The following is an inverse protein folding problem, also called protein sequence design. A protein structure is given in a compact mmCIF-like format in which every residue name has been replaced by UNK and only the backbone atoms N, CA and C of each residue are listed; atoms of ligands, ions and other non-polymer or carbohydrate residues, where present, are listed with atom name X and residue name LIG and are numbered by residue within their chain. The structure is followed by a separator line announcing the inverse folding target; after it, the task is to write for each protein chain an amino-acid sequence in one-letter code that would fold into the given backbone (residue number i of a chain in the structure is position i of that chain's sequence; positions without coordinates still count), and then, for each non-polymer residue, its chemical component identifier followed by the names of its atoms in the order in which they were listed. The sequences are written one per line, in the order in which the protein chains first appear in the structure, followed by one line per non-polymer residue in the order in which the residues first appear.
data_IF_329390215848
#
_entry.id   IF_329390215848
#
_cell.length_a   1.000
_cell.length_b   1.000
_cell.length_c   1.000
_cell.angle_alpha   90.00
_cell.angle_beta   90.00
_cell.angle_gamma   90.00
#
_symmetry.space_group_name_H-M   'P 1'
#
loop_
_entity.id
_entity.type
_entity.pdbx_description
1 polymer ?
#
# COMPACT_ATOMS: atom_id res chain seq x y z
N UNK A 1 -21.01 72.58 48.03
CA UNK A 1 -20.95 71.94 46.55
C UNK A 1 -19.89 70.71 46.99
N UNK A 2 -19.76 69.92 47.57
CA UNK A 2 -18.91 69.15 47.00
C UNK A 2 -19.06 67.74 47.10
N UNK A 3 -20.25 66.94 46.96
CA UNK A 3 -20.93 65.91 47.22
C UNK A 3 -21.58 65.06 46.33
N UNK A 4 -21.17 65.63 45.14
CA UNK A 4 -21.50 64.71 43.62
C UNK A 4 -21.38 63.70 43.09
N UNK A 5 -20.45 64.13 42.91
CA UNK A 5 -18.73 63.79 42.09
C UNK A 5 -18.80 61.89 42.67
N UNK A 6 -18.56 62.18 44.02
CA UNK A 6 -18.25 60.66 44.17
C UNK A 6 -19.16 59.39 43.70
N UNK A 7 -20.82 59.94 44.05
CA UNK A 7 -21.70 59.16 43.98
C UNK A 7 -21.99 58.53 42.71
N UNK A 8 -21.42 59.62 41.94
CA UNK A 8 -21.37 58.69 40.45
C UNK A 8 -20.64 58.09 40.19
N UNK A 9 -18.80 58.38 40.42
CA UNK A 9 -18.35 57.49 39.66
C UNK A 9 -18.24 55.94 41.04
N UNK A 10 -19.06 56.26 41.93
CA UNK A 10 -19.08 54.74 42.55
C UNK A 10 -20.26 54.11 41.70
N UNK A 11 -21.33 54.97 41.36
CA UNK A 11 -22.21 54.06 40.56
C UNK A 11 -21.81 53.61 39.06
N UNK A 12 -20.86 54.14 38.90
CA UNK A 12 -20.33 53.56 37.57
C UNK A 12 -19.04 52.88 37.29
N UNK A 13 -18.35 52.65 38.51
CA UNK A 13 -17.60 51.32 38.88
C UNK A 13 -18.49 49.85 39.68
N UNK A 14 -19.96 50.49 40.03
CA UNK A 14 -20.47 49.50 40.47
C UNK A 14 -21.42 48.41 39.09
N UNK A 15 -21.46 49.30 38.27
CA UNK A 15 -21.58 49.44 36.96
C UNK A 15 -20.86 48.28 35.92
N UNK A 16 -19.53 48.54 35.91
CA UNK A 16 -18.69 48.59 35.27
C UNK A 16 -18.33 46.42 35.89
N UNK A 17 -18.46 46.44 37.36
CA UNK A 17 -18.03 45.35 38.22
C UNK A 17 -19.36 43.93 37.81
N UNK A 18 -20.41 45.25 37.49
CA UNK A 18 -21.48 43.92 37.26
C UNK A 18 -21.64 43.46 35.59
N UNK A 19 -21.06 44.06 34.52
CA UNK A 19 -20.88 43.92 33.30
C UNK A 19 -19.84 43.08 32.81
N UNK A 20 -18.68 43.12 34.10
CA UNK A 20 -17.61 42.35 33.94
C UNK A 20 -18.33 40.69 34.55
N UNK A 21 -19.12 40.72 35.32
CA UNK A 21 -19.56 39.65 36.11
C UNK A 21 -21.04 38.94 34.86
N UNK A 22 -21.14 39.51 34.57
CA UNK A 22 -21.88 39.07 33.56
C UNK A 22 -21.67 38.17 32.40
N UNK A 23 -20.65 38.58 31.81
CA UNK A 23 -19.40 38.74 30.93
C UNK A 23 -18.85 37.70 31.31
N UNK A 24 -18.30 37.41 32.41
CA UNK A 24 -17.73 35.57 32.91
C UNK A 24 -18.31 34.83 33.07
N UNK A 25 -19.94 34.89 33.76
CA UNK A 25 -21.09 34.27 33.78
C UNK A 25 -20.88 33.64 31.93
N UNK A 26 -21.19 34.50 30.89
CA UNK A 26 -21.61 34.17 29.79
C UNK A 26 -20.60 33.53 29.51
N UNK A 27 -19.39 33.60 29.36
CA UNK A 27 -18.11 32.94 29.21
C UNK A 27 -18.20 31.61 29.60
N UNK A 28 -18.04 31.39 31.05
CA UNK A 28 -18.66 29.96 31.32
C UNK A 28 -19.62 29.11 31.08
N UNK A 29 -20.52 30.11 31.10
CA UNK A 29 -22.13 29.57 30.09
C UNK A 29 -21.48 28.61 28.63
N UNK A 30 -20.94 29.30 27.75
CA UNK A 30 -20.43 29.16 26.32
C UNK A 30 -19.46 27.78 26.46
N UNK A 31 -18.91 28.11 27.65
CA UNK A 31 -17.78 26.65 27.86
C UNK A 31 -18.48 25.38 27.63
N UNK A 32 -18.95 25.44 28.94
CA UNK A 32 -20.42 24.67 29.32
C UNK A 32 -20.74 23.55 28.15
N UNK A 33 -21.05 24.76 27.06
CA UNK A 33 -22.03 24.20 25.76
C UNK A 33 -21.35 23.68 24.44
N UNK A 34 -19.88 23.99 24.65
CA UNK A 34 -19.05 23.35 23.67
C UNK A 34 -18.21 22.05 24.13
N UNK A 35 -18.34 21.79 25.47
CA UNK A 35 -17.16 20.62 26.17
C UNK A 35 -17.78 19.22 25.09
N UNK A 36 -19.30 18.79 25.22
CA UNK A 36 -19.85 17.37 25.53
C UNK A 36 -19.78 17.29 24.14
N UNK A 37 -19.40 17.98 22.52
CA UNK A 37 -19.89 17.53 21.55
C UNK A 37 -18.13 16.80 21.20
N UNK A 38 -17.06 17.07 21.16
CA UNK A 38 -15.76 16.98 21.71
C UNK A 38 -15.24 15.34 21.94
N UNK A 39 -15.66 15.44 23.29
CA UNK A 39 -15.79 13.96 23.66
C UNK A 39 -16.34 12.80 23.10
N UNK A 40 -17.26 13.24 22.85
CA UNK A 40 -18.01 11.66 22.01
C UNK A 40 -17.57 11.40 21.20
N UNK A 41 -16.96 12.20 19.93
CA UNK A 41 -16.54 11.95 18.65
C UNK A 41 -15.29 11.13 18.88
N UNK A 42 -14.22 10.50 19.96
CA UNK A 42 -13.29 10.11 19.94
C UNK A 42 -13.67 8.70 20.40
N UNK A 43 -14.94 8.38 20.84
CA UNK A 43 -15.00 6.79 21.49
C UNK A 43 -16.01 6.34 20.25
N UNK A 44 -16.09 6.70 19.06
CA UNK A 44 -16.71 5.76 17.93
C UNK A 44 -15.02 4.77 18.30
N UNK A 45 -14.81 3.85 18.35
CA UNK A 45 -14.19 2.76 18.51
C UNK A 45 -14.06 2.41 16.95
N UNK A 46 -13.17 2.65 16.09
CA UNK A 46 -12.88 2.32 14.96
C UNK A 46 -13.29 0.77 14.76
N UNK A 47 -14.44 0.28 14.00
CA UNK A 47 -14.64 -0.61 14.08
C UNK A 47 -13.40 -1.88 14.19
N UNK A 48 -13.74 -2.57 15.41
CA UNK A 48 -12.73 -3.43 15.61
C UNK A 48 -13.17 -4.53 14.64
N UNK A 49 -12.87 -4.52 13.16
CA UNK A 49 -13.60 -5.64 12.03
C UNK A 49 -12.23 -6.79 12.75
N UNK A 50 -12.75 -7.98 13.73
CA UNK A 50 -12.42 -9.01 13.76
C UNK A 50 -12.05 -9.39 12.54
N UNK A 51 -11.63 -9.55 11.76
CA UNK A 51 -11.04 -10.26 10.26
C UNK A 51 -9.98 -11.31 10.60
N UNK A 52 -10.19 -12.43 10.77
CA UNK A 52 -9.17 -12.98 10.26
C UNK A 52 -8.10 -13.58 9.18
N UNK A 53 -7.48 -12.55 9.32
CA UNK A 53 -6.06 -12.65 8.82
C UNK A 53 -5.51 -14.06 8.15
N UNK A 54 -5.73 -14.52 7.29
CA UNK A 54 -4.96 -15.77 6.96
C UNK A 54 -3.70 -15.83 6.17
N UNK A 55 -2.72 -15.94 6.97
CA UNK A 55 -1.46 -15.78 6.10
C UNK A 55 -1.02 -17.21 5.85
N UNK A 56 -0.73 -16.93 4.55
CA UNK A 56 -0.46 -18.17 3.81
C UNK A 56 1.05 -18.34 3.50
N UNK A 57 1.66 -17.22 3.46
CA UNK A 57 2.80 -17.32 3.16
C UNK A 57 3.63 -16.04 3.35
N UNK A 58 5.01 -15.98 4.00
CA UNK A 58 5.42 -14.65 4.54
C UNK A 58 6.46 -14.26 2.96
N UNK A 59 7.20 -13.21 2.60
CA UNK A 59 7.34 -12.60 1.36
C UNK A 59 8.67 -13.64 1.09
N UNK A 60 9.77 -14.15 2.11
CA UNK A 60 10.31 -14.73 1.37
C UNK A 60 10.05 -16.30 0.69
N UNK A 61 9.27 -17.08 1.55
CA UNK A 61 8.80 -17.97 1.13
C UNK A 61 7.87 -17.98 -0.23
N UNK A 62 7.03 -16.77 -0.43
CA UNK A 62 6.78 -16.37 -1.70
C UNK A 62 8.02 -16.00 -2.84
N UNK A 63 9.07 -15.90 -2.73
CA UNK A 63 9.70 -15.11 -2.93
C UNK A 63 10.70 -17.00 -3.37
N UNK A 64 10.81 -17.59 -2.28
CA UNK A 64 11.47 -19.09 -2.50
C UNK A 64 10.53 -19.75 -3.67
N UNK A 65 9.23 -19.71 -3.31
CA UNK A 65 8.26 -19.89 -4.07
C UNK A 65 8.25 -20.24 -5.33
N UNK A 66 8.11 -18.75 -6.43
CA UNK A 66 8.54 -18.45 -7.66
C UNK A 66 9.68 -18.53 -8.28
N UNK A 67 10.75 -18.36 -7.15
CA UNK A 67 12.04 -18.73 -8.02
C UNK A 67 12.92 -19.48 -7.32
N UNK A 68 12.44 -20.92 -7.99
CA UNK A 68 13.13 -21.74 -6.39
C UNK A 68 14.50 -22.35 -7.31
N UNK A 69 15.03 -22.23 -8.23
CA UNK A 69 16.12 -22.15 -8.92
C UNK A 69 17.06 -21.72 -9.42
N UNK A 70 16.76 -20.26 -8.59
CA UNK A 70 17.88 -18.99 -8.90
C UNK A 70 18.71 -19.51 -7.67
N UNK A 71 20.15 -18.82 -7.66
CA UNK A 71 20.76 -18.35 -6.87
C UNK A 71 20.74 -17.34 -5.75
N UNK A 72 20.00 -16.23 -6.85
CA UNK A 72 19.61 -15.01 -5.43
C UNK A 72 18.58 -14.07 -6.41
N UNK A 73 18.12 -13.93 -5.81
CA UNK A 73 16.90 -12.53 -5.77
C UNK A 73 17.28 -10.92 -5.79
N UNK A 74 17.60 -10.10 -6.47
CA UNK A 74 17.60 -8.80 -7.21
C UNK A 74 16.54 -8.20 -6.98
N UNK A 75 16.36 -6.99 -6.54
CA UNK A 75 14.55 -6.15 -6.50
C UNK A 75 15.39 -4.60 -6.95
N UNK A 76 13.74 -3.80 -7.80
CA UNK A 76 14.42 -2.41 -8.16
C UNK A 76 13.05 -1.75 -7.41
N UNK A 77 13.21 -0.72 -7.09
CA UNK A 77 12.23 0.49 -6.46
C UNK A 77 11.97 1.20 -7.79
N UNK A 78 11.02 1.47 -8.78
CA UNK A 78 10.51 1.90 -9.74
C UNK A 78 9.56 3.09 -9.06
N UNK A 79 10.07 4.32 -9.05
CA UNK A 79 9.13 5.75 -8.74
C UNK A 79 8.56 6.08 -9.77
N UNK A 80 7.51 6.79 -9.78
CA UNK A 80 6.11 7.12 -11.35
C UNK A 80 6.47 8.40 -10.45
N UNK A 81 6.55 9.01 -11.68
CA UNK A 81 6.81 10.27 -11.89
C UNK A 81 5.12 10.76 -12.07
N UNK A 82 4.25 11.95 -11.97
CA UNK A 82 2.92 12.38 -12.44
C UNK A 82 2.30 12.04 -13.54
N UNK A 83 2.79 12.47 -14.37
CA UNK A 83 2.89 12.04 -16.10
C UNK A 83 2.96 10.48 -16.18
N UNK A 84 4.11 9.81 -15.92
CA UNK A 84 3.92 8.11 -16.41
C UNK A 84 3.21 7.92 -15.20
N UNK A 85 2.95 8.02 -13.91
CA UNK A 85 1.22 7.59 -13.16
C UNK A 85 0.03 7.76 -14.20
N UNK A 86 0.19 8.83 -14.41
CA UNK A 86 -1.09 9.07 -15.57
C UNK A 86 -1.52 8.30 -16.89
N UNK A 87 -0.20 8.30 -17.47
CA UNK A 87 -0.32 7.87 -18.64
C UNK A 87 -0.94 6.34 -18.36
N UNK A 88 0.11 5.22 -17.50
CA UNK A 88 -0.12 3.83 -16.90
C UNK A 88 -1.87 3.98 -16.51
N UNK A 89 -2.02 4.68 -15.82
CA UNK A 89 -3.52 5.00 -15.49
C UNK A 89 -4.24 5.13 -16.81
N UNK A 90 -4.09 5.41 -17.90
CA UNK A 90 -5.09 6.14 -19.21
C UNK A 90 -4.91 4.35 -19.75
N UNK A 91 -3.60 3.70 -19.97
CA UNK A 91 -3.29 2.39 -20.47
C UNK A 91 -4.32 1.56 -19.89
N UNK A 92 -4.01 1.73 -18.12
CA UNK A 92 -4.41 0.41 -17.37
C UNK A 92 -6.43 0.70 -17.93
N UNK A 93 -6.74 1.88 -17.98
CA UNK A 93 -8.36 2.17 -17.37
C UNK A 93 -8.71 2.27 -16.28
N UNK A 94 -7.82 2.34 -15.01
CA UNK A 94 -8.34 2.31 -13.59
C UNK A 94 -6.61 3.57 -12.67
N UNK A 95 -7.15 3.55 -11.75
CA UNK A 95 -6.36 4.38 -11.10
C UNK A 95 -5.25 3.85 -10.63
N UNK A 96 -4.14 4.18 -9.98
CA UNK A 96 -3.24 3.38 -9.36
C UNK A 96 -2.43 4.39 -8.67
N UNK A 97 -3.08 3.68 -7.09
CA UNK A 97 -2.77 4.29 -6.21
C UNK A 97 -1.65 4.48 -5.53
N UNK A 98 -0.36 3.57 -5.93
CA UNK A 98 0.80 3.61 -5.59
C UNK A 98 1.53 4.61 -6.53
N UNK A 99 2.73 4.89 -5.97
CA UNK A 99 4.02 5.73 -5.88
C UNK A 99 4.99 5.01 -7.01
N UNK A 100 4.86 3.89 -6.74
CA UNK A 100 6.24 3.09 -6.64
C UNK A 100 6.09 1.68 -7.06
N UNK A 101 7.29 0.72 -7.62
CA UNK A 101 6.36 -0.60 -7.47
C UNK A 101 8.05 -1.36 -7.18
N UNK A 102 7.57 -2.27 -6.69
CA UNK A 102 9.29 -3.10 -6.21
C UNK A 102 8.75 -4.23 -7.37
N UNK A 103 9.82 -4.04 -7.60
CA UNK A 103 10.00 -5.73 -8.69
C UNK A 103 11.48 -6.25 -8.42
N UNK A 104 11.34 -8.02 -8.76
CA UNK A 104 11.53 -9.22 -8.05
C UNK A 104 12.47 -9.60 -9.44
N UNK A 105 14.04 -9.80 -9.30
CA UNK A 105 14.34 -10.43 -10.43
C UNK A 105 14.98 -11.70 -10.13
N UNK A 106 14.51 -12.55 -10.32
CA UNK A 106 15.36 -14.31 -10.05
C UNK A 106 16.73 -14.30 -11.32
N UNK A 107 17.82 -14.48 -10.55
CA UNK A 107 18.93 -14.74 -10.87
C UNK A 107 19.45 -16.15 -10.61
N UNK A 108 20.34 -16.37 -12.13
CA UNK A 108 20.87 -17.68 -12.21
C UNK A 108 21.81 -17.51 -12.69
N UNK A 109 23.15 -17.84 -12.50
CA UNK A 109 24.44 -17.48 -12.89
C UNK A 109 24.65 -16.45 -13.57
N UNK A 110 23.92 -15.22 -12.65
CA UNK A 110 24.29 -14.09 -13.02
C UNK A 110 23.40 -13.27 -14.05
N UNK A 111 22.40 -14.14 -14.57
CA UNK A 111 21.68 -14.26 -15.63
C UNK A 111 19.96 -14.16 -14.84
N UNK A 112 19.26 -12.89 -15.21
CA UNK A 112 17.85 -12.57 -14.91
C UNK A 112 17.04 -13.81 -15.60
N UNK A 113 16.16 -14.60 -14.87
CA UNK A 113 15.39 -15.95 -15.24
C UNK A 113 14.37 -15.51 -15.88
N UNK A 114 13.41 -14.82 -14.43
CA UNK A 114 12.00 -13.84 -14.75
C UNK A 114 12.21 -12.45 -13.35
N UNK A 115 11.04 -12.05 -13.78
CA UNK A 115 10.45 -10.74 -13.09
C UNK A 115 9.39 -11.49 -12.01
N UNK A 116 9.05 -11.22 -10.45
CA UNK A 116 8.12 -10.63 -9.83
C UNK A 116 7.56 -9.90 -9.01
N UNK A 117 6.40 -9.68 -9.16
CA UNK A 117 5.91 -8.40 -7.91
C UNK A 117 4.49 -8.64 -7.20
N UNK A 118 4.60 -8.73 -5.65
CA UNK A 118 4.05 -8.42 -4.95
C UNK A 118 3.40 -6.86 -5.27
N UNK A 119 1.68 -7.94 -4.61
CA UNK A 119 0.97 -6.87 -5.07
C UNK A 119 -0.10 -6.68 -4.32
N UNK A 120 -1.39 -5.87 -3.82
CA UNK A 120 -2.80 -5.76 -3.19
C UNK A 120 -3.47 -5.28 -3.76
N UNK A 121 -4.62 -6.64 -3.72
CA UNK A 121 -5.81 -5.53 -4.01
C UNK A 121 -7.07 -5.70 -3.07
N UNK A 122 -8.12 -5.13 -3.32
CA UNK A 122 -8.93 -5.13 -2.23
C UNK A 122 -9.77 -6.32 -3.11
N UNK A 123 -10.88 -7.25 -2.35
CA UNK A 123 -11.38 -7.71 -2.48
C UNK A 123 -13.24 -7.49 -2.25
N UNK A 124 -13.66 -7.72 -1.61
CA UNK A 124 -15.56 -7.62 -1.17
C UNK A 124 -14.96 -6.36 -0.41
N UNK A 125 -13.59 -7.08 1.10
CA UNK A 125 -14.66 -5.49 1.89
C UNK A 125 -12.57 -5.03 2.35
N UNK A 126 -11.90 -6.19 2.46
CA UNK A 126 -10.27 -6.09 2.80
C UNK A 126 -9.56 -6.44 1.98
N UNK A 127 -8.57 -6.06 1.94
CA UNK A 127 -7.58 -6.25 0.78
C UNK A 127 -6.77 -7.36 1.09
N UNK A 128 -6.04 -8.17 0.22
CA UNK A 128 -5.44 -9.37 0.31
C UNK A 128 -4.54 -8.91 -0.85
N UNK A 129 -2.92 -10.04 -0.48
CA UNK A 129 -1.62 -9.72 -0.21
C UNK A 129 -1.33 -10.84 -1.64
N UNK A 130 -0.84 -11.03 -2.85
CA UNK A 130 -0.40 -11.89 -3.46
C UNK A 130 0.80 -11.49 -4.80
N UNK A 131 1.69 -12.41 -4.88
CA UNK A 131 3.07 -12.48 -5.69
C UNK A 131 2.89 -13.39 -7.40
N UNK A 132 2.76 -12.22 -8.43
CA UNK A 132 2.83 -12.83 -9.68
C UNK A 132 4.31 -13.11 -10.27
N UNK A 133 4.86 -14.20 -10.98
CA UNK A 133 5.80 -14.04 -11.19
C UNK A 133 5.83 -14.82 -12.97
N UNK A 134 6.75 -13.73 -14.08
CA UNK A 134 6.45 -13.74 -15.05
C UNK A 134 7.71 -13.94 -15.95
N UNK A 135 8.02 -14.56 -16.56
CA UNK A 135 8.73 -15.00 -17.20
C UNK A 135 9.66 -14.41 -18.25
N UNK A 136 10.84 -14.19 -19.21
CA UNK A 136 11.43 -13.17 -19.88
C UNK A 136 10.40 -13.22 -20.71
N UNK A 137 9.62 -14.09 -21.21
CA UNK A 137 8.44 -13.70 -22.49
C UNK A 137 7.23 -12.65 -22.44
N UNK A 138 7.14 -12.58 -21.06
CA UNK A 138 6.06 -11.91 -20.55
C UNK A 138 4.98 -12.50 -20.50
N UNK A 139 5.13 -13.97 -20.08
CA UNK A 139 3.80 -14.76 -19.67
C UNK A 139 4.15 -15.13 -18.09
N UNK A 140 2.77 -15.29 -17.22
CA UNK A 140 3.03 -15.57 -15.99
C UNK A 140 2.94 -16.64 -15.86
N UNK A 141 4.15 -17.25 -15.06
CA UNK A 141 4.77 -18.80 -14.57
C UNK A 141 3.67 -19.22 -13.11
N UNK A 142 3.90 -18.41 -12.21
CA UNK A 142 3.22 -18.92 -11.30
C UNK A 142 2.57 -17.29 -10.44
N UNK A 143 1.60 -17.29 -9.65
CA UNK A 143 1.02 -16.86 -8.61
C UNK A 143 1.18 -17.71 -7.52
N UNK A 144 0.98 -16.87 -6.06
CA UNK A 144 0.70 -17.40 -4.66
C UNK A 144 0.00 -16.66 -3.71
N UNK A 145 -0.73 -16.58 -3.31
CA UNK A 145 -1.92 -15.49 -1.89
C UNK A 145 -0.46 -15.72 -1.12
N UNK A 146 -0.01 -14.60 -0.48
CA UNK A 146 0.54 -14.34 0.68
C UNK A 146 -0.56 -14.35 1.47
N UNK A 147 -1.21 -13.38 1.44
CA UNK A 147 -2.29 -13.12 2.89
C UNK A 147 -3.81 -13.00 1.93
N UNK A 148 -4.35 -13.15 2.84
CA UNK A 148 -6.09 -13.22 2.59
C UNK A 148 -7.19 -12.62 3.78
N UNK A 149 -7.72 -11.70 3.64
CA UNK A 149 -8.07 -10.74 4.85
C UNK A 149 -9.96 -11.35 4.63
N UNK A 150 -10.52 -11.44 3.99
CA UNK A 150 -11.98 -11.39 3.98
C UNK A 150 -12.54 -13.39 4.58
N UNK A 151 -13.44 -13.01 5.33
CA UNK A 151 -14.14 -13.43 5.44
C UNK A 151 -14.56 -15.28 4.64
N UNK A 152 -14.66 -14.62 3.53
CA UNK A 152 -14.90 -15.82 2.17
C UNK A 152 -14.29 -15.86 1.50
N UNK A 153 -14.17 -16.82 0.45
CA UNK A 153 -13.83 -17.03 -0.85
C UNK A 153 -12.23 -17.20 -0.61
N UNK A 154 -11.66 -17.84 0.18
CA UNK A 154 -10.32 -18.62 0.36
C UNK A 154 -9.59 -19.30 -0.73
N UNK A 155 -10.67 -20.26 -1.16
CA UNK A 155 -10.07 -20.72 -2.78
C UNK A 155 -9.37 -19.93 -4.06
N UNK A 156 -9.33 -18.65 -3.28
CA UNK A 156 -8.84 -18.12 -4.55
C UNK A 156 -6.93 -18.20 -4.17
N UNK A 157 -6.73 -18.88 -2.75
CA UNK A 157 -5.52 -19.38 -2.75
C UNK A 157 -5.41 -20.80 -2.83
N UNK A 158 -5.87 -21.49 -3.92
CA UNK A 158 -5.93 -23.05 -4.05
C UNK A 158 -4.95 -22.98 -5.02
N UNK A 159 -4.34 -23.80 -5.57
CA UNK A 159 -3.40 -24.27 -6.55
C UNK A 159 -4.08 -24.34 -7.86
N UNK A 160 -5.26 -25.33 -8.08
CA UNK A 160 -5.93 -25.18 -8.89
C UNK A 160 -6.71 -24.13 -9.50
N UNK A 161 -7.51 -22.90 -8.58
CA UNK A 161 -7.59 -21.78 -9.41
C UNK A 161 -6.27 -21.06 -9.68
N UNK A 162 -5.15 -20.90 -8.86
CA UNK A 162 -3.82 -20.27 -9.67
C UNK A 162 -3.56 -20.40 -10.78
N UNK A 163 -3.74 -21.79 -11.05
CA UNK A 163 -2.72 -22.51 -12.15
C UNK A 163 -3.74 -21.58 -13.41
N UNK A 164 -4.64 -21.53 -13.61
CA UNK A 164 -5.67 -21.08 -14.90
C UNK A 164 -4.68 -19.54 -14.97
N UNK A 165 -4.02 -18.98 -14.48
CA UNK A 165 -3.60 -17.53 -15.01
C UNK A 165 -1.93 -18.19 -15.48
N UNK A 166 -1.32 -19.34 -15.69
CA UNK A 166 -0.49 -19.93 -16.10
C UNK A 166 -0.33 -19.54 -17.49
N UNK A 167 1.08 -19.25 -17.83
CA UNK A 167 1.28 -18.90 -19.33
C UNK A 167 0.46 -17.92 -19.96
N UNK A 168 -0.17 -17.41 -19.26
CA UNK A 168 -1.39 -15.97 -19.70
C UNK A 168 -0.57 -14.59 -19.68
N UNK A 169 -0.69 -13.83 -20.44
CA UNK A 169 0.05 -12.46 -20.70
C UNK A 169 -0.74 -11.50 -21.10
N UNK A 170 -0.36 -10.10 -21.46
CA UNK A 170 -1.11 -9.21 -21.76
C UNK A 170 -2.08 -9.35 -22.99
N UNK A 171 -1.55 -10.45 -24.26
CA UNK A 171 -2.24 -10.60 -25.29
C UNK A 171 -3.81 -11.02 -25.03
N UNK A 172 -3.77 -12.00 -23.58
CA UNK A 172 -5.10 -12.56 -22.78
C UNK A 172 -5.86 -11.66 -21.89
N UNK A 173 -7.36 -12.04 -22.48
CA UNK A 173 -8.40 -11.12 -21.47
C UNK A 173 -8.18 -10.85 -20.12
N UNK A 174 -7.45 -11.91 -19.36
CA UNK A 174 -7.64 -12.37 -17.94
C UNK A 174 -8.75 -11.69 -17.18
N UNK A 175 -9.94 -12.39 -17.87
CA UNK A 175 -11.44 -12.12 -16.79
C UNK A 175 -12.07 -13.06 -16.89
N UNK A 176 -12.99 -13.18 -15.80
CA UNK A 176 -13.54 -14.01 -15.18
C UNK A 176 -14.60 -14.09 -16.22
N UNK A 177 -15.26 -15.47 -16.47
CA UNK A 177 -16.40 -15.54 -17.82
C UNK A 177 -15.56 -15.73 -18.46
N UNK A 178 -14.35 -15.66 -19.38
CA UNK A 178 -14.09 -15.69 -20.35
C UNK A 178 -12.45 -16.50 -20.58
N UNK A 179 -11.41 -16.16 -19.84
CA UNK A 179 -10.43 -17.37 -19.68
C UNK A 179 -10.04 -17.09 -18.34
N UNK A 180 -10.88 -17.14 -17.42
CA UNK A 180 -10.35 -17.46 -16.13
C UNK A 180 -12.38 -17.76 -15.39
N UNK A 181 -12.33 -19.04 -14.75
CA UNK A 181 -13.57 -19.71 -14.37
C UNK A 181 -13.51 -18.55 -12.72
N UNK A 182 -14.80 -18.44 -12.70
CA UNK A 182 -15.32 -17.68 -11.64
C UNK A 182 -15.52 -18.78 -10.19
N UNK A 183 -15.12 -18.14 -8.98
CA UNK A 183 -15.45 -19.00 -7.82
C UNK A 183 -17.10 -18.49 -7.73
N UNK A 184 -17.58 -19.12 -6.78
CA UNK A 184 -18.61 -18.95 -6.36
C UNK A 184 -18.74 -18.20 -4.55
N UNK A 185 -19.20 -17.35 -4.66
CA UNK A 185 -19.11 -16.73 -3.75
C UNK A 185 -17.91 -15.87 -2.89
N UNK A 186 -16.67 -15.72 -4.09
CA UNK A 186 -15.50 -14.91 -4.12
C UNK A 186 -15.60 -14.05 -5.77
N UNK A 187 -16.56 -13.76 -6.26
CA UNK A 187 -16.64 -13.38 -7.36
C UNK A 187 -15.82 -11.74 -7.37
N UNK A 188 -16.11 -11.03 -5.98
CA UNK A 188 -15.11 -9.73 -6.61
C UNK A 188 -13.43 -9.92 -6.33
N UNK A 189 -13.25 -10.54 -5.05
CA UNK A 189 -11.62 -11.14 -5.38
C UNK A 189 -11.16 -11.60 -6.42
N UNK A 190 -12.08 -12.38 -7.40
CA UNK A 190 -11.61 -13.08 -8.55
C UNK A 190 -11.35 -12.02 -9.55
N UNK A 191 -12.19 -10.55 -10.20
CA UNK A 191 -12.02 -9.71 -10.68
C UNK A 191 -10.99 -9.00 -10.26
N UNK A 192 -10.66 -8.35 -8.97
CA UNK A 192 -9.86 -7.95 -8.84
C UNK A 192 -8.38 -8.51 -8.86
N UNK A 193 -8.39 -9.75 -8.70
CA UNK A 193 -7.05 -10.81 -8.81
C UNK A 193 -6.77 -10.15 -10.37
N UNK A 194 -7.91 -10.62 -11.25
CA UNK A 194 -7.50 -10.55 -12.52
C UNK A 194 -6.99 -9.04 -12.89
N UNK A 195 -7.68 -7.82 -12.48
CA UNK A 195 -6.98 -6.34 -12.40
C UNK A 195 -5.70 -6.07 -11.83
N UNK A 196 -5.60 -6.96 -10.70
CA UNK A 196 -3.68 -6.73 -10.27
C UNK A 196 -2.76 -8.01 -10.78
N UNK A 197 -3.29 -8.71 -11.70
CA UNK A 197 -2.39 -9.67 -12.48
C UNK A 197 -2.15 -8.65 -13.83
N UNK A 198 -2.84 -8.14 -14.05
CA UNK A 198 -2.48 -7.56 -15.50
C UNK A 198 -1.83 -6.31 -14.93
N UNK A 199 -2.08 -5.39 -13.88
CA UNK A 199 -1.12 -4.73 -13.46
C UNK A 199 0.34 -4.74 -13.36
N UNK A 200 0.51 -5.90 -12.31
CA UNK A 200 1.66 -6.48 -12.75
C UNK A 200 2.86 -6.97 -14.12
N UNK A 201 1.41 -7.34 -15.21
CA UNK A 201 1.67 -7.57 -16.34
C UNK A 201 2.62 -6.49 -16.77
N UNK A 202 1.59 -5.44 -16.81
CA UNK A 202 1.95 -4.27 -17.30
C UNK A 202 3.02 -3.41 -17.04
N UNK A 203 3.22 -3.57 -15.70
CA UNK A 203 4.54 -2.94 -14.97
C UNK A 203 5.62 -3.42 -15.59
N UNK A 204 5.78 -5.13 -15.94
CA UNK A 204 7.21 -5.61 -16.07
C UNK A 204 7.31 -5.47 -17.29
N UNK A 205 6.38 -5.66 -18.44
CA UNK A 205 6.39 -5.35 -19.52
C UNK A 205 6.49 -3.74 -20.22
N UNK A 206 6.14 -3.01 -19.06
CA UNK A 206 6.72 -1.36 -19.69
C UNK A 206 7.95 -1.22 -19.45
N UNK A 207 8.46 -1.60 -18.42
CA UNK A 207 10.09 -1.08 -17.82
C UNK A 207 11.02 -2.24 -17.66
N UNK A 208 10.63 -3.33 -18.67
CA UNK A 208 11.61 -4.60 -18.16
C UNK A 208 11.64 -5.37 -19.74
N UNK A 209 10.11 -5.23 -20.22
CA UNK A 209 10.44 -6.11 -21.68
C UNK A 209 10.25 -5.07 -22.84
N UNK A 210 9.72 -4.23 -22.65
CA UNK A 210 9.38 -3.27 -23.83
C UNK A 210 10.37 -2.67 -24.30
N UNK A 211 11.35 -2.61 -23.37
CA UNK A 211 12.67 -1.81 -23.58
C UNK A 211 12.42 -0.50 -23.57
N UNK A 212 10.93 0.34 -23.71
CA UNK A 212 10.68 1.24 -23.59
C UNK A 212 11.38 2.45 -22.66
N UNK A 213 11.67 1.89 -21.36
CA UNK A 213 12.27 2.90 -20.38
C UNK A 213 13.62 1.73 -19.89
N UNK A 214 14.72 1.19 -21.09
CA UNK A 214 15.77 1.25 -20.80
C UNK A 214 16.94 1.71 -20.17
N UNK A 215 16.78 3.16 -20.25
CA UNK A 215 17.63 4.13 -19.85
C UNK A 215 17.50 4.17 -17.92
N UNK A 216 15.96 4.54 -18.00
CA UNK A 216 15.74 4.24 -16.43
C UNK A 216 16.03 3.52 -16.15
N UNK A 217 15.83 2.20 -16.34
CA UNK A 217 15.94 0.64 -15.70
C UNK A 217 18.07 -0.01 -15.43
N UNK A 218 18.28 0.97 -16.66
CA UNK A 218 20.28 1.10 -16.30
C UNK A 218 20.75 2.25 -14.92
N UNK A 219 20.10 2.93 -15.21
CA UNK A 219 20.13 4.11 -13.63
C UNK A 219 19.48 3.75 -12.48
N UNK A 220 19.02 2.39 -12.26
CA UNK A 220 18.23 2.16 -10.99
C UNK A 220 19.69 0.99 -10.35
N UNK A 221 19.09 0.91 -9.23
CA UNK A 221 20.36 -0.37 -8.68
C UNK A 221 19.61 -1.25 -8.33
N UNK A 222 19.85 -2.08 -8.79
CA UNK A 222 19.68 -3.49 -7.87
C UNK A 222 20.23 -3.98 -6.72
N UNK A 223 18.94 -3.82 -5.77
CA UNK A 223 19.57 -4.35 -4.23
C UNK A 223 19.21 -6.03 -4.30
N UNK A 224 20.13 -6.59 -3.55
CA UNK A 224 19.99 -7.80 -3.29
C UNK A 224 18.87 -8.17 -2.41
N UNK A 225 17.56 -8.76 -2.75
CA UNK A 225 16.92 -9.31 -1.61
C UNK A 225 17.76 -10.24 0.23
N UNK A 226 17.03 -9.82 0.95
CA UNK A 226 17.91 -10.83 1.84
C UNK A 226 19.01 -11.52 1.58
N UNK A 227 20.04 -11.95 1.89
CA UNK A 227 20.65 -12.64 2.82
C UNK A 227 21.98 -12.15 3.53
N UNK A 228 21.45 -11.45 4.80
CA UNK A 228 22.93 -12.06 5.43
C UNK A 228 23.07 -13.66 5.56
N UNK A 229 24.36 -13.81 4.96
CA UNK A 229 25.14 -15.09 5.06
C UNK A 229 26.61 -14.01 6.07
N UNK A 230 26.06 -14.46 7.05
CA UNK A 230 27.37 -13.98 7.86
C UNK A 230 28.51 -13.92 7.96
N UNK A 231 28.92 -13.27 7.21
CA UNK A 231 30.52 -12.45 6.79
C UNK A 231 30.37 -11.11 7.53
N UNK A 232 31.23 -11.20 8.74
CA UNK A 232 31.60 -10.44 9.81
C UNK A 232 31.88 -9.01 9.82
N UNK A 233 31.25 -8.30 8.80
CA UNK A 233 31.01 -7.02 8.35
C UNK A 233 29.63 -6.68 8.39
N UNK A 234 29.72 -5.60 9.78
CA UNK A 234 28.38 -4.71 9.97
C UNK A 234 28.66 -3.76 8.82
N UNK A 235 28.21 -3.88 7.59
CA UNK A 235 27.23 -2.69 7.03
C UNK A 235 26.17 -2.66 7.82
N UNK A 236 26.08 -1.07 8.17
CA UNK A 236 25.18 -0.09 8.99
C UNK A 236 24.01 -0.09 7.83
N UNK A 237 23.18 -1.35 7.35
CA UNK A 237 22.19 -0.87 6.68
C UNK A 237 21.15 0.35 7.74
N UNK A 238 20.84 1.50 6.86
CA UNK A 238 19.69 2.06 7.13
C UNK A 238 18.52 1.86 6.78
N UNK A 239 17.60 1.85 7.77
CA UNK A 239 16.63 1.33 7.51
C UNK A 239 15.88 2.72 6.92
N UNK A 240 15.12 2.50 5.24
CA UNK A 240 13.70 3.57 4.78
C UNK A 240 12.73 3.18 5.45
N UNK A 241 11.98 3.70 6.16
CA UNK A 241 10.46 3.21 6.34
C UNK A 241 9.70 4.36 5.39
N UNK A 242 9.43 4.20 4.12
CA UNK A 242 8.27 4.80 3.76
C UNK A 242 6.61 4.08 3.85
N UNK A 243 6.06 4.72 4.46
CA UNK A 243 4.30 4.46 4.67
C UNK A 243 4.17 4.83 2.92
N UNK A 244 3.43 3.79 2.56
CA UNK A 244 2.57 4.24 2.11
C UNK A 244 1.12 3.87 1.76
N UNK A 245 0.49 4.66 1.68
CA UNK A 245 -1.50 4.68 1.97
C UNK A 245 -1.77 4.10 0.78
N UNK A 246 -2.15 3.17 0.54
CA UNK A 246 -3.20 2.17 -0.62
C UNK A 246 -4.34 2.18 0.43
N UNK A 247 -5.49 2.26 -0.19
CA UNK A 247 -6.82 2.75 -0.14
C UNK A 247 -6.73 2.45 1.29
N UNK A 248 -6.25 3.23 1.96
CA UNK A 248 -6.94 3.39 3.57
C UNK A 248 -5.74 2.69 4.38
N UNK A 249 -5.30 1.60 3.88
CA UNK A 249 -4.61 0.94 5.12
C UNK A 249 -2.87 1.38 4.51
N UNK A 250 -2.15 1.94 5.80
CA UNK A 250 -0.58 1.86 5.88
C UNK A 250 -0.14 0.62 5.38
N UNK A 251 0.65 0.72 4.60
CA UNK A 251 1.70 -0.08 4.39
C UNK A 251 3.41 0.40 5.14
N UNK A 252 3.56 -0.80 5.84
CA UNK A 252 5.11 -0.01 5.81
C UNK A 252 5.88 -0.80 5.25
N UNK A 253 6.89 -0.29 4.00
CA UNK A 253 7.93 -0.96 3.72
C UNK A 253 8.82 -0.55 4.05
N UNK A 254 9.26 -1.88 4.28
CA UNK A 254 10.83 -1.24 5.33
C UNK A 254 12.28 -1.67 4.09
N UNK A 255 12.73 -0.86 3.60
CA UNK A 255 13.79 -1.15 2.39
C UNK A 255 15.05 -0.81 3.39
N UNK A 256 15.78 -1.61 2.81
CA UNK A 256 17.50 -1.86 3.23
C UNK A 256 18.33 -1.20 2.24
N UNK A 257 18.92 -0.08 2.87
CA UNK A 257 19.72 0.56 1.33
C UNK A 257 21.04 1.04 1.82
N UNK A 258 22.07 0.78 1.43
CA UNK A 258 23.53 0.81 1.91
C UNK A 258 23.94 2.58 1.62
N UNK A 259 24.36 3.19 2.85
CA UNK A 259 24.43 4.61 2.73
C UNK A 259 25.40 5.05 2.02
N UNK A 260 25.23 4.83 0.68
CA UNK A 260 26.66 5.71 -0.09
C UNK A 260 25.75 6.39 -0.88
N UNK A 261 24.56 6.75 -1.40
CA UNK A 261 24.00 6.88 -2.32
C UNK A 261 22.81 7.87 -2.60
N UNK A 262 22.88 8.31 -1.64
CA UNK A 262 22.06 9.16 -0.44
C UNK A 262 22.05 10.61 -0.51
N UNK A 263 22.47 11.82 -1.30
CA UNK A 263 22.97 12.88 -1.24
C UNK A 263 22.12 13.22 -2.06
#
# INVERSE_FOLDING_TARGET
MKNSWWKVKESMRMRKTSIYLIITLILTLVFEITTPCYAQAASDKAPTDNYISQVYLTEEQALQEVFPHCDEVLFNVISLTKEEKSQFQNRMRRKIYEDFFVVYMGMKSGKVTGYAMITEEIGKFHPYTFIVSVDLKGKIDKIAILVYRESRGSEIAKKRFLYQFKGKSLKNRIRINRDIINISGATMSVVTMCKGVKKVLAVIDEFYLSGKNADKMASLEKIRYGYEKDTGQKQELKLFKKAALSMGTVFEVTIYAADKYIA
#
